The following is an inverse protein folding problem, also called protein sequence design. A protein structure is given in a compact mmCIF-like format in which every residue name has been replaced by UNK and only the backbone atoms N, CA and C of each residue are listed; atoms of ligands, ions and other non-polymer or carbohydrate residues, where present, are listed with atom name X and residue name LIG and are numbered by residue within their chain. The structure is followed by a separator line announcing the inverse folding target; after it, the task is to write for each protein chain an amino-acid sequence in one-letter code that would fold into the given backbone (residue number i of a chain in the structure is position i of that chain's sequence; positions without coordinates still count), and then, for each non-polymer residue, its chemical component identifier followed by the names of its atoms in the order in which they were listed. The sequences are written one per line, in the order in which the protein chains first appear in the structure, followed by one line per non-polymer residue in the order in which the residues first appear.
data_IF_559801449611
#
_entry.id   IF_559801449611
#
_cell.length_a   1.000
_cell.length_b   1.000
_cell.length_c   1.000
_cell.angle_alpha   90.00
_cell.angle_beta   90.00
_cell.angle_gamma   90.00
#
_symmetry.space_group_name_H-M   'P 1'
#
loop_
_entity.id
_entity.type
_entity.pdbx_description
1 polymer ?
#
# COMPACT_ATOMS: atom_id res chain seq x y z
N UNK A 1 43.91 16.59 50.35
CA UNK A 1 43.36 15.00 49.91
C UNK A 1 41.87 15.63 49.25
N UNK A 2 40.91 16.44 50.15
CA UNK A 2 39.64 17.37 49.09
C UNK A 2 39.99 18.00 48.24
N UNK A 3 40.83 18.83 47.59
CA UNK A 3 40.66 19.18 46.71
C UNK A 3 41.08 18.64 45.37
N UNK A 4 42.23 17.42 45.68
CA UNK A 4 42.65 16.35 44.60
C UNK A 4 41.31 15.34 44.16
N UNK A 5 40.43 15.01 44.70
CA UNK A 5 39.15 14.55 44.76
C UNK A 5 38.11 15.28 43.75
N UNK A 6 38.06 16.73 44.33
CA UNK A 6 37.34 17.73 43.63
C UNK A 6 38.05 18.28 42.43
N UNK A 7 39.05 18.25 42.04
CA UNK A 7 39.58 18.18 40.93
C UNK A 7 39.19 17.07 39.66
N UNK A 8 39.79 16.08 40.75
CA UNK A 8 39.12 14.40 39.83
C UNK A 8 37.72 14.54 39.59
N UNK A 9 36.53 14.53 40.44
CA UNK A 9 35.84 15.11 39.90
C UNK A 9 35.40 15.69 38.51
N UNK A 10 35.69 17.10 38.58
CA UNK A 10 35.50 18.03 37.40
C UNK A 10 36.27 17.32 36.11
N UNK A 11 37.47 16.73 36.37
CA UNK A 11 38.28 15.99 35.25
C UNK A 11 37.28 14.87 34.79
N UNK A 12 36.57 14.03 35.67
CA UNK A 12 35.89 12.92 35.47
C UNK A 12 34.22 13.37 34.25
N UNK A 13 33.76 14.53 35.15
CA UNK A 13 32.65 14.99 34.41
C UNK A 13 33.01 15.91 32.87
N UNK A 14 34.21 16.10 32.82
CA UNK A 14 34.11 17.11 31.43
C UNK A 14 34.92 15.57 30.45
N UNK A 15 35.02 14.63 30.88
CA UNK A 15 35.74 13.51 30.24
C UNK A 15 33.94 12.47 29.34
N UNK A 16 32.86 12.70 30.57
CA UNK A 16 31.62 12.87 29.97
C UNK A 16 31.18 13.06 28.98
N UNK A 17 31.44 14.48 28.74
CA UNK A 17 30.88 15.68 27.74
C UNK A 17 31.78 15.15 25.98
N UNK A 18 31.58 13.68 26.11
CA UNK A 18 31.60 13.17 24.72
C UNK A 18 30.72 13.63 23.93
N UNK A 19 30.25 14.66 23.06
CA UNK A 19 29.52 14.97 22.17
C UNK A 19 29.16 14.05 21.35
N UNK A 20 27.52 13.97 21.80
CA UNK A 20 26.55 12.83 21.30
C UNK A 20 26.55 13.62 19.82
N UNK A 21 27.45 13.37 18.55
CA UNK A 21 27.30 13.82 17.47
C UNK A 21 25.49 13.19 16.89
N UNK A 22 24.49 13.77 17.24
CA UNK A 22 23.47 13.51 16.88
C UNK A 22 23.34 13.54 15.38
N UNK A 23 23.70 12.66 14.57
CA UNK A 23 23.74 12.47 13.15
C UNK A 23 22.51 12.57 12.84
N UNK A 24 21.62 13.76 12.56
CA UNK A 24 20.46 14.37 12.11
C UNK A 24 19.91 14.11 10.85
N UNK A 25 19.73 12.87 10.85
CA UNK A 25 19.31 12.46 9.10
C UNK A 25 17.89 12.77 8.95
N UNK A 26 17.97 13.97 8.56
CA UNK A 26 17.07 14.87 8.17
C UNK A 26 16.97 13.71 6.29
N UNK A 27 16.14 13.29 5.97
CA UNK A 27 15.78 13.44 3.86
C UNK A 27 16.61 14.64 3.74
N UNK A 28 16.98 14.12 2.47
CA UNK A 28 18.01 15.00 1.67
C UNK A 28 16.89 15.17 0.90
N UNK A 29 16.81 16.31 -0.46
CA UNK A 29 15.91 16.27 -1.72
C UNK A 29 16.99 15.75 -2.89
N UNK A 30 15.82 14.83 -3.68
CA UNK A 30 16.32 14.18 -4.67
C UNK A 30 15.50 14.00 -5.90
N UNK A 31 15.80 13.86 -6.68
CA UNK A 31 15.58 13.71 -8.32
C UNK A 31 15.88 12.61 -8.68
N UNK A 32 14.92 11.74 -9.58
CA UNK A 32 15.61 10.58 -10.43
C UNK A 32 14.23 9.85 -11.14
N UNK A 33 14.56 9.23 -12.29
CA UNK A 33 13.57 9.18 -13.17
C UNK A 33 14.65 8.18 -13.82
N UNK A 34 13.61 7.35 -15.32
CA UNK A 34 13.88 6.63 -16.66
C UNK A 34 12.89 6.75 -17.26
N UNK A 35 13.30 6.41 -18.74
CA UNK A 35 12.78 5.83 -20.06
C UNK A 35 13.07 5.08 -20.72
N UNK A 36 12.40 3.89 -20.72
CA UNK A 36 12.79 3.23 -21.40
C UNK A 36 11.51 2.57 -22.71
N UNK A 37 12.39 2.37 -23.75
CA UNK A 37 11.36 2.55 -25.12
C UNK A 37 12.21 1.37 -26.01
N UNK A 38 11.18 0.19 -26.25
CA UNK A 38 11.26 -0.61 -27.34
C UNK A 38 10.49 -0.20 -28.50
N UNK A 39 10.88 -1.47 -29.47
CA UNK A 39 9.98 -0.92 -30.92
C UNK A 39 8.47 -1.29 -30.07
N UNK A 40 7.65 -1.98 -29.28
CA UNK A 40 6.09 -1.70 -29.52
C UNK A 40 5.85 -1.53 -27.64
N UNK A 41 7.07 -0.98 -27.20
CA UNK A 41 6.51 -0.77 -25.54
C UNK A 41 7.32 0.30 -25.26
N UNK A 42 6.66 1.24 -23.94
CA UNK A 42 7.09 2.50 -23.48
C UNK A 42 6.94 2.03 -21.85
N UNK A 43 7.85 2.39 -20.64
CA UNK A 43 7.94 2.77 -20.03
C UNK A 43 8.95 3.87 -19.07
N UNK A 44 8.32 4.33 -18.55
CA UNK A 44 8.88 5.69 -17.67
C UNK A 44 8.41 5.99 -16.04
N UNK A 45 9.65 6.20 -15.19
CA UNK A 45 8.87 7.40 -13.88
C UNK A 45 9.89 8.35 -13.96
N UNK A 46 9.22 9.29 -13.07
CA UNK A 46 10.30 10.28 -12.92
C UNK A 46 9.48 10.64 -11.39
N UNK A 47 10.59 10.74 -10.31
CA UNK A 47 9.90 11.45 -8.76
C UNK A 47 11.41 12.25 -8.19
N UNK A 48 10.51 13.18 -7.19
CA UNK A 48 11.00 14.41 -6.60
C UNK A 48 10.79 14.46 -5.54
N UNK A 49 11.85 14.42 -4.14
CA UNK A 49 11.48 14.44 -2.71
C UNK A 49 11.94 15.72 -2.49
N UNK A 50 11.49 16.42 -1.60
CA UNK A 50 11.64 17.94 -1.38
C UNK A 50 12.88 17.67 0.22
N UNK A 51 13.26 16.86 0.26
CA UNK A 51 13.80 16.46 2.22
C UNK A 51 12.94 16.54 3.22
N UNK A 52 11.63 17.10 2.87
CA UNK A 52 10.77 17.50 4.37
C UNK A 52 10.08 16.74 3.92
N UNK A 53 10.19 15.29 3.85
CA UNK A 53 8.95 14.16 3.76
C UNK A 53 8.23 14.49 2.66
N UNK A 54 7.99 15.12 1.92
CA UNK A 54 7.12 15.60 0.59
C UNK A 54 7.87 14.56 -0.43
N UNK A 55 6.98 14.17 -1.06
CA UNK A 55 7.23 13.62 -2.75
C UNK A 55 6.34 13.95 -3.44
N UNK A 56 7.18 14.38 -4.81
CA UNK A 56 6.15 14.04 -6.00
C UNK A 56 6.60 13.13 -7.21
N UNK A 57 5.41 12.73 -7.93
CA UNK A 57 6.05 11.75 -8.91
C UNK A 57 4.84 11.33 -10.03
N UNK A 58 5.73 10.39 -11.13
CA UNK A 58 4.83 9.71 -12.07
C UNK A 58 5.26 8.77 -12.57
N UNK A 59 4.53 7.89 -12.67
CA UNK A 59 4.99 6.44 -13.54
C UNK A 59 4.16 6.25 -14.93
N UNK A 60 4.27 4.98 -15.40
CA UNK A 60 3.56 4.70 -17.13
C UNK A 60 4.15 3.85 -17.82
N UNK A 61 3.04 3.20 -18.66
CA UNK A 61 4.08 2.41 -19.64
C UNK A 61 2.83 2.31 -20.55
N UNK A 62 3.22 2.00 -21.93
CA UNK A 62 2.42 1.62 -22.89
C UNK A 62 2.73 0.19 -23.90
N UNK A 63 1.90 -0.61 -23.53
CA UNK A 63 2.17 -2.30 -24.54
C UNK A 63 2.18 -2.39 -25.61
N UNK A 64 2.66 -3.17 -26.65
CA UNK A 64 2.09 -3.60 -28.26
C UNK A 64 0.86 -3.71 -28.31
N UNK A 65 0.16 -3.89 -27.29
CA UNK A 65 -1.67 -3.74 -27.82
C UNK A 65 -2.39 -2.41 -27.68
N UNK A 66 -1.62 -1.18 -26.99
CA UNK A 66 -1.76 0.12 -26.68
C UNK A 66 -2.75 0.10 -25.25
N UNK A 67 -2.57 -0.66 -24.24
CA UNK A 67 -2.72 -0.73 -23.21
C UNK A 67 -1.99 -0.35 -22.21
N UNK A 68 -2.44 1.22 -21.71
CA UNK A 68 -1.28 1.72 -21.23
C UNK A 68 -2.29 2.62 -19.65
N UNK A 69 -1.38 3.10 -18.54
CA UNK A 69 -1.61 3.18 -17.76
C UNK A 69 -0.46 4.63 -17.34
N UNK A 70 -0.73 5.37 -16.95
CA UNK A 70 -0.11 6.06 -16.31
C UNK A 70 -1.19 6.82 -14.89
N UNK A 71 0.39 7.29 -13.73
CA UNK A 71 0.19 7.15 -12.51
C UNK A 71 0.58 8.82 -11.98
N UNK A 72 0.16 9.66 -11.64
CA UNK A 72 0.15 10.66 -11.21
C UNK A 72 0.25 10.62 -9.18
N UNK A 73 1.18 10.73 -8.31
CA UNK A 73 1.23 10.67 -7.41
C UNK A 73 1.76 11.75 -6.26
N UNK A 74 1.37 12.28 -5.61
CA UNK A 74 2.19 13.31 -4.27
C UNK A 74 1.83 12.49 -3.14
N UNK A 75 2.80 12.71 -2.04
CA UNK A 75 2.75 11.92 -0.19
C UNK A 75 3.28 12.96 0.09
N UNK A 76 2.23 13.49 0.61
CA UNK A 76 3.03 14.49 2.22
C UNK A 76 2.37 14.41 3.04
N UNK A 77 1.78 15.40 4.47
CA UNK A 77 1.13 15.10 5.60
C UNK A 77 -0.31 14.83 5.50
N UNK A 78 -0.83 15.12 4.06
CA UNK A 78 -2.16 14.55 3.77
C UNK A 78 -1.77 13.40 3.11
N UNK A 79 -1.19 12.46 3.31
CA UNK A 79 -1.18 11.23 3.30
C UNK A 79 -0.55 11.18 1.79
N UNK A 80 -0.64 10.06 0.87
CA UNK A 80 -0.78 9.47 -0.28
C UNK A 80 -1.57 9.57 -0.70
N UNK A 81 -1.67 10.03 -2.24
CA UNK A 81 -2.76 10.64 -3.01
C UNK A 81 -2.25 10.20 -4.35
N UNK A 82 -3.55 9.79 -5.84
CA UNK A 82 -2.93 9.16 -6.77
C UNK A 82 -4.01 9.61 -7.76
N UNK A 83 -3.93 9.66 -8.93
CA UNK A 83 -4.31 9.92 -9.85
C UNK A 83 -4.06 8.80 -10.90
N UNK A 84 -4.73 7.98 -11.44
CA UNK A 84 -4.48 6.59 -12.44
C UNK A 84 -5.67 7.01 -13.96
N UNK A 85 -4.88 7.21 -14.43
CA UNK A 85 -5.58 7.02 -15.99
C UNK A 85 -5.00 5.80 -16.68
N UNK A 86 -5.93 4.85 -16.77
CA UNK A 86 -5.91 3.73 -17.92
C UNK A 86 -6.78 3.06 -18.69
N UNK A 87 -6.40 2.37 -19.65
CA UNK A 87 -7.22 1.32 -20.88
C UNK A 87 -7.22 -0.13 -20.08
N UNK A 88 -6.63 -0.75 -19.10
CA UNK A 88 -6.53 -1.98 -18.69
C UNK A 88 -7.88 -2.80 -18.72
N UNK A 89 -8.21 -4.00 -19.42
CA UNK A 89 -9.00 -4.75 -18.66
C UNK A 89 -9.41 -5.00 -17.57
N UNK A 90 -10.18 -4.98 -17.25
CA UNK A 90 -11.08 -5.44 -15.83
C UNK A 90 -10.67 -3.94 -14.71
N UNK A 91 -10.16 -2.67 -15.34
CA UNK A 91 -10.04 -1.95 -14.48
C UNK A 91 -11.89 -1.40 -14.19
N UNK A 92 -12.18 -0.55 -13.57
CA UNK A 92 -13.24 0.37 -13.45
C UNK A 92 -13.01 1.94 -12.53
N UNK A 93 -13.96 2.67 -13.13
CA UNK A 93 -14.21 4.03 -11.89
C UNK A 93 -14.58 3.49 -11.11
N UNK A 94 -13.63 2.81 -10.37
CA UNK A 94 -13.78 2.67 -8.62
C UNK A 94 -12.76 3.74 -8.13
N UNK A 95 -12.88 4.81 -6.92
CA UNK A 95 -11.67 5.63 -6.42
C UNK A 95 -11.79 4.48 -4.73
N UNK A 96 -10.96 3.99 -4.51
CA UNK A 96 -10.61 3.38 -3.36
C UNK A 96 -9.56 4.39 -2.65
N UNK A 97 -10.13 4.41 -1.30
CA UNK A 97 -9.29 5.16 -0.63
C UNK A 97 -8.62 6.45 -0.82
N UNK A 98 -7.54 7.48 -1.57
CA UNK A 98 -7.22 8.38 -2.08
C UNK A 98 -6.76 8.50 -3.64
N UNK A 99 -7.64 7.40 -3.96
CA UNK A 99 -7.07 7.12 -5.74
C UNK A 99 -8.24 7.22 -6.59
N UNK A 100 -7.56 8.55 -7.43
CA UNK A 100 -8.95 8.55 -8.56
C UNK A 100 -8.57 7.69 -9.38
N UNK A 101 -9.23 6.95 -9.98
CA UNK A 101 -9.33 6.28 -11.15
C UNK A 101 -10.42 6.19 -12.43
N UNK A 102 -10.13 6.74 -13.22
CA UNK A 102 -10.35 7.03 -14.97
C UNK A 102 -9.57 5.79 -15.83
N UNK A 103 -10.43 5.18 -15.67
CA UNK A 103 -10.81 4.01 -16.80
C UNK A 103 -11.40 4.12 -17.89
N UNK A 104 -10.63 3.99 -19.00
CA UNK A 104 -10.98 4.01 -20.44
C UNK A 104 -11.98 2.55 -20.75
N UNK A 105 -12.40 1.41 -19.55
CA UNK A 105 -12.87 -0.08 -19.82
C UNK A 105 -14.22 0.53 -20.19
N UNK A 106 -15.17 -0.29 -20.86
CA UNK A 106 -16.90 -0.35 -20.76
C UNK A 106 -16.93 -1.12 -19.29
N UNK A 107 -17.81 -0.38 -18.66
CA UNK A 107 -18.56 -0.34 -16.80
C UNK A 107 -19.02 -2.05 -17.55
N UNK A 108 -18.97 -2.83 -17.51
CA UNK A 108 -20.08 -4.43 -17.22
C UNK A 108 -20.75 -3.98 -15.84
N UNK A 109 -22.05 -3.68 -16.08
CA UNK A 109 -22.66 -3.26 -14.90
C UNK A 109 -23.08 -4.86 -14.84
N UNK A 110 -22.18 -5.37 -13.89
CA UNK A 110 -22.62 -6.87 -13.43
C UNK A 110 -24.10 -6.50 -12.15
N UNK A 111 -24.97 -7.45 -13.15
CA UNK A 111 -26.03 -7.42 -12.39
C UNK A 111 -25.72 -8.24 -11.86
N UNK A 112 -25.91 -8.51 -10.31
CA UNK A 112 -25.75 -9.48 -9.59
C UNK A 112 -27.38 -9.69 -9.33
N UNK A 113 -27.84 -10.46 -9.94
CA UNK A 113 -29.48 -11.28 -9.68
C UNK A 113 -28.99 -11.76 -8.49
N UNK A 114 -29.90 -11.39 -7.69
CA UNK A 114 -29.96 -12.30 -6.23
C UNK A 114 -30.90 -13.64 -6.25
N UNK A 115 -29.19 -14.77 -6.87
CA UNK A 115 -30.30 -16.27 -7.05
C UNK A 115 -30.45 -16.68 -5.54
N UNK A 116 -31.79 -16.67 -5.37
CA UNK A 116 -32.86 -17.25 -4.52
C UNK A 116 -32.74 -18.36 -4.87
N UNK A 117 -32.15 -19.19 -4.07
CA UNK A 117 -32.10 -20.72 -4.21
C UNK A 117 -33.22 -20.75 -3.35
N UNK A 118 -34.48 -21.76 -3.84
CA UNK A 118 -35.09 -22.13 -2.47
C UNK A 118 -34.35 -23.17 -1.41
N UNK A 119 -34.57 -23.13 -0.80
CA UNK A 119 -34.00 -24.28 0.41
C UNK A 119 -35.01 -25.29 0.41
N UNK A 120 -34.70 -26.36 -0.12
CA UNK A 120 -35.47 -27.16 -0.21
C UNK A 120 -35.16 -28.21 1.17
N UNK A 121 -35.98 -28.09 2.31
CA UNK A 121 -36.02 -28.98 3.65
C UNK A 121 -36.40 -30.08 3.46
N UNK A 122 -35.05 -31.43 3.56
CA UNK A 122 -35.39 -32.58 3.17
C UNK A 122 -35.59 -32.66 4.44
N UNK A 123 -37.28 -33.71 4.78
CA UNK A 123 -37.40 -34.17 5.74
C UNK A 123 -36.92 -35.48 5.81
N UNK A 124 -36.01 -35.56 6.98
CA UNK A 124 -35.62 -37.22 7.09
C UNK A 124 -36.34 -38.01 7.89
N UNK A 125 -36.95 -39.25 7.52
CA UNK A 125 -37.50 -40.32 7.63
C UNK A 125 -37.05 -40.95 8.75
N UNK A 126 -38.01 -40.90 10.30
CA UNK A 126 -37.74 -41.49 11.41
C UNK A 126 -37.39 -43.10 11.53
N UNK A 127 -36.75 -43.79 11.52
CA UNK A 127 -36.33 -45.09 11.28
C UNK A 127 -37.20 -45.63 12.80
N UNK A 128 -38.21 -46.35 12.94
CA UNK A 128 -38.80 -47.11 13.84
C UNK A 128 -37.46 -48.39 14.56
N UNK A 129 -37.02 -48.35 15.06
CA UNK A 129 -36.12 -49.36 16.02
C UNK A 129 -37.07 -50.05 16.68
N UNK A 130 -37.42 -51.66 16.28
CA UNK A 130 -37.66 -52.70 16.94
C UNK A 130 -36.64 -52.93 17.81
N UNK A 131 -36.50 -53.30 19.24
CA UNK A 131 -35.74 -53.86 20.45
C UNK A 131 -36.21 -54.30 21.47
N UNK A 132 -36.39 -55.83 21.64
CA UNK A 132 -37.05 -56.61 22.08
C UNK A 132 -36.07 -56.92 23.70
N UNK A 133 -36.75 -56.82 25.05
CA UNK A 133 -36.21 -57.54 25.88
C UNK A 133 -36.43 -57.34 27.62
N UNK A 134 -37.28 -58.04 28.34
CA UNK A 134 -37.38 -58.02 29.35
C UNK A 134 -36.22 -57.84 30.68
N UNK A 135 -36.75 -57.42 31.73
CA UNK A 135 -36.53 -58.27 33.26
C UNK A 135 -35.32 -57.40 33.98
N UNK A 136 -35.46 -56.18 34.84
CA UNK A 136 -36.16 -56.41 35.76
C UNK A 136 -37.20 -55.53 36.97
#
# INVERSE_FOLDING_TARGET
MFFLVVLSCIFLAQAQHHGDIHYHHHPQPYAFGYSVKDHHSEQHRHETGNGHGAVVGSYGFTDARGIARQVNYVADHAGFRAQVNTNEPGTANQNPAAVHVISHQPHVHRVVEPLAHPVGVVAVPAVHGLGAGLVF
#
